data_IF_272623988521
#
_entry.id   IF_272623988521
#
_cell.length_a   1.000
_cell.length_b   1.000
_cell.length_c   1.000
_cell.angle_alpha   90.00
_cell.angle_beta   90.00
_cell.angle_gamma   90.00
#
_symmetry.space_group_name_H-M   'P 1'
#
loop_
_entity.id
_entity.type
_entity.pdbx_description
1 polymer ?
#
# COMPACT_ATOMS: atom_id res chain seq x y z
N UNK A 1 3.86 -6.23 19.92
CA UNK A 1 3.10 -7.24 20.65
C UNK A 1 4.09 -7.79 21.78
N UNK A 2 5.57 -8.10 21.18
CA UNK A 2 6.03 -9.43 21.49
C UNK A 2 6.65 -8.76 23.22
N UNK A 3 6.80 -7.42 23.42
CA UNK A 3 7.66 -7.00 24.44
C UNK A 3 6.46 -6.35 25.41
N UNK A 4 5.26 -6.75 24.79
CA UNK A 4 3.98 -6.24 26.09
C UNK A 4 2.96 -7.21 26.58
N UNK A 5 3.59 -8.61 26.08
CA UNK A 5 3.36 -9.88 26.86
C UNK A 5 4.16 -10.78 27.13
N UNK A 6 3.74 -11.83 27.98
CA UNK A 6 4.66 -12.49 28.85
C UNK A 6 4.80 -13.87 27.19
N UNK A 7 5.71 -14.51 27.44
CA UNK A 7 5.93 -15.43 26.19
C UNK A 7 4.87 -16.54 26.47
N UNK A 8 4.11 -16.97 27.35
CA UNK A 8 3.13 -17.93 27.41
C UNK A 8 2.05 -17.31 26.84
N UNK A 9 1.66 -16.02 26.96
CA UNK A 9 0.20 -15.27 26.70
C UNK A 9 0.56 -15.03 24.57
N UNK A 10 1.88 -15.16 24.30
CA UNK A 10 2.46 -14.79 23.36
C UNK A 10 2.09 -16.35 22.46
N UNK A 11 2.48 -17.14 22.91
CA UNK A 11 2.03 -18.40 22.47
C UNK A 11 0.52 -19.24 22.39
N UNK A 12 -0.20 -19.05 23.44
CA UNK A 12 -1.88 -18.87 23.39
C UNK A 12 -2.47 -18.19 21.98
N UNK A 13 -2.13 -16.57 22.12
CA UNK A 13 -2.69 -15.85 21.12
C UNK A 13 -2.09 -16.19 19.94
N UNK A 14 -1.07 -16.84 19.22
CA UNK A 14 -0.28 -17.15 18.28
C UNK A 14 -1.05 -18.86 17.53
N UNK A 15 -1.45 -19.61 18.75
CA UNK A 15 -2.09 -20.85 18.19
C UNK A 15 -3.45 -20.04 17.86
N UNK A 16 -4.14 -19.53 19.07
CA UNK A 16 -5.43 -19.05 18.73
C UNK A 16 -5.33 -18.38 16.82
N UNK A 17 -4.48 -17.54 16.71
CA UNK A 17 -4.49 -16.68 15.47
C UNK A 17 -4.05 -17.92 14.04
N UNK A 18 -3.63 -18.87 14.09
CA UNK A 18 -3.12 -19.90 13.64
C UNK A 18 -4.65 -21.44 12.95
N UNK A 19 -5.86 -20.78 13.74
CA UNK A 19 -7.43 -21.26 13.70
C UNK A 19 -7.48 -20.56 12.94
N UNK A 20 -7.45 -19.79 12.34
CA UNK A 20 -7.92 -18.78 11.15
C UNK A 20 -7.66 -19.28 9.75
N UNK A 21 -8.54 -19.54 8.76
CA UNK A 21 -8.25 -20.36 7.96
C UNK A 21 -7.72 -19.60 6.65
N UNK A 22 -7.52 -17.94 6.84
CA UNK A 22 -6.85 -17.62 5.68
C UNK A 22 -5.60 -17.65 6.17
N UNK A 23 -4.83 -16.98 7.49
CA UNK A 23 -3.91 -17.12 7.85
C UNK A 23 -3.27 -18.51 7.62
N UNK A 24 -3.70 -19.75 8.07
CA UNK A 24 -3.19 -20.87 7.22
C UNK A 24 -3.14 -21.36 6.02
N UNK A 25 -4.09 -20.81 4.95
CA UNK A 25 -4.06 -21.11 3.94
C UNK A 25 -2.95 -20.07 3.51
N UNK A 26 -1.97 -18.92 4.16
CA UNK A 26 -0.91 -18.28 3.85
C UNK A 26 0.66 -19.12 4.62
N UNK A 27 1.40 -19.66 3.75
CA UNK A 27 2.57 -20.57 4.72
C UNK A 27 3.75 -19.00 4.84
N UNK A 28 3.49 -17.99 4.31
CA UNK A 28 4.13 -17.33 4.42
C UNK A 28 3.74 -16.27 6.16
N UNK A 29 2.37 -16.06 6.24
CA UNK A 29 1.49 -15.92 7.71
C UNK A 29 2.13 -16.38 8.48
N UNK A 30 2.06 -18.51 8.75
CA UNK A 30 2.38 -19.09 9.32
C UNK A 30 4.00 -19.32 10.06
N UNK A 31 4.98 -18.69 8.54
CA UNK A 31 6.58 -18.39 9.27
C UNK A 31 6.32 -17.13 10.04
N UNK A 32 5.83 -15.64 9.66
CA UNK A 32 5.83 -14.77 10.66
C UNK A 32 5.48 -15.32 12.02
N UNK A 33 4.57 -15.77 12.46
CA UNK A 33 3.49 -15.97 13.10
C UNK A 33 4.57 -16.75 14.21
N UNK A 34 5.76 -17.78 13.52
CA UNK A 34 6.57 -19.09 14.42
C UNK A 34 7.88 -18.07 15.00
N UNK A 35 7.91 -17.27 13.85
CA UNK A 35 9.67 -16.95 13.64
C UNK A 35 9.59 -15.39 14.08
N UNK A 36 9.08 -15.00 14.72
CA UNK A 36 8.66 -13.49 15.22
C UNK A 36 9.92 -12.93 14.95
N UNK A 37 10.82 -13.14 15.56
CA UNK A 37 12.54 -12.10 15.76
C UNK A 37 12.94 -11.65 14.05
N UNK A 38 12.75 -12.36 13.12
CA UNK A 38 13.39 -12.35 11.88
C UNK A 38 12.38 -10.78 11.22
N UNK A 39 10.63 -10.33 11.86
CA UNK A 39 9.93 -9.24 10.99
C UNK A 39 8.81 -9.26 12.42
N UNK A 40 9.27 -8.26 12.86
CA UNK A 40 8.31 -8.15 14.34
C UNK A 40 7.44 -7.11 13.88
N UNK A 41 7.35 -6.34 12.66
CA UNK A 41 6.73 -5.59 12.64
C UNK A 41 5.31 -6.13 11.76
N UNK A 42 5.51 -7.43 10.91
CA UNK A 42 5.12 -8.30 9.95
C UNK A 42 3.84 -8.86 11.24
N UNK A 43 4.92 -9.27 12.39
CA UNK A 43 4.13 -10.07 13.53
C UNK A 43 3.28 -9.09 14.01
N UNK A 44 3.03 -7.87 14.50
CA UNK A 44 2.12 -7.07 15.28
C UNK A 44 0.88 -7.36 13.72
N UNK A 45 1.43 -6.56 12.91
CA UNK A 45 0.21 -6.55 11.67
C UNK A 45 -0.58 -7.47 11.32
N UNK A 46 0.31 -9.05 11.54
CA UNK A 46 -0.93 -10.34 10.62
C UNK A 46 -1.56 -10.79 12.66
N UNK A 47 -0.80 -10.38 14.08
CA UNK A 47 -2.32 -10.56 15.35
C UNK A 47 -2.82 -9.95 15.37
N UNK A 48 -2.82 -8.77 14.45
CA UNK A 48 -4.17 -7.42 14.57
C UNK A 48 -4.95 -8.21 13.44
N UNK A 49 -6.07 -8.54 13.27
CA UNK A 49 -7.21 -9.22 12.84
C UNK A 49 -7.48 -7.94 11.77
N UNK A 50 -8.11 -7.19 12.53
CA UNK A 50 -8.96 -5.95 11.98
C UNK A 50 -8.27 -4.42 12.42
N UNK A 51 -9.26 -3.60 11.53
CA UNK A 51 -9.25 -2.13 12.00
C UNK A 51 -9.56 -1.55 12.94
N UNK A 52 -9.02 -2.25 14.10
CA UNK A 52 -9.06 -1.81 15.26
C UNK A 52 -8.12 -0.57 15.81
N UNK A 53 -7.79 -0.40 17.77
CA UNK A 53 -7.18 0.87 18.25
C UNK A 53 -5.81 0.52 17.55
N UNK A 54 -5.24 -0.47 17.08
CA UNK A 54 -3.92 -0.85 16.97
C UNK A 54 -3.54 -0.59 15.82
N UNK A 55 -4.83 -0.42 15.15
CA UNK A 55 -4.23 0.52 13.34
C UNK A 55 -4.48 1.67 13.54
N UNK A 56 -5.83 2.54 14.15
CA UNK A 56 -6.85 3.35 14.69
C UNK A 56 -5.17 4.18 14.98
N UNK A 57 -4.39 3.99 15.99
CA UNK A 57 -3.59 4.54 16.62
C UNK A 57 -2.29 5.09 15.43
N UNK A 58 -2.18 4.16 14.62
CA UNK A 58 -1.32 4.33 13.33
C UNK A 58 -1.48 5.07 12.37
N UNK A 59 -2.74 5.48 12.57
CA UNK A 59 -3.26 6.05 10.68
C UNK A 59 -2.58 7.35 11.03
N UNK A 60 -1.92 7.62 9.76
CA UNK A 60 -1.34 8.87 9.77
C UNK A 60 -2.13 9.86 9.15
N UNK A 61 -3.38 9.78 9.08
CA UNK A 61 -4.74 10.78 8.54
C UNK A 61 -5.23 11.18 9.96
N UNK A 62 -5.07 10.50 11.09
CA UNK A 62 -5.74 11.18 12.26
C UNK A 62 -4.86 12.14 12.89
N UNK A 63 -3.60 12.62 12.58
CA UNK A 63 -2.34 13.67 12.43
C UNK A 63 -2.39 14.63 11.84
N UNK A 64 -3.16 14.67 10.29
CA UNK A 64 -3.28 15.76 9.18
C UNK A 64 -4.25 16.85 10.02
N UNK A 65 -4.88 17.03 11.18
CA UNK A 65 -5.58 18.60 11.18
C UNK A 65 -4.55 19.06 11.97
N UNK A 66 -3.67 18.40 12.62
CA UNK A 66 -2.37 19.12 13.54
C UNK A 66 -1.10 20.03 11.75
N UNK A 67 -1.60 19.85 11.35
CA UNK A 67 -0.59 20.35 9.79
C UNK A 67 -1.37 21.58 9.34
N UNK A 68 -0.40 22.61 9.26
CA UNK A 68 -1.00 24.07 8.85
C UNK A 68 -0.30 24.88 7.64
N UNK A 69 0.59 24.39 7.19
CA UNK A 69 1.99 24.39 6.56
C UNK A 69 1.19 24.34 4.79
N UNK A 70 1.44 24.87 4.09
CA UNK A 70 1.25 24.32 2.75
C UNK A 70 1.67 22.76 2.51
N UNK A 71 0.81 22.22 1.95
CA UNK A 71 1.08 21.07 1.77
C UNK A 71 0.52 20.53 -0.20
N UNK A 72 1.50 19.62 -0.56
CA UNK A 72 1.13 19.43 -2.37
C UNK A 72 1.29 17.56 -1.92
N UNK A 73 -0.06 17.14 -1.98
CA UNK A 73 -0.26 15.62 -1.97
C UNK A 73 -0.49 15.20 -3.93
N UNK A 74 0.71 13.99 -4.20
CA UNK A 74 0.51 13.88 -5.04
C UNK A 74 0.50 12.16 -5.49
N UNK A 75 -0.31 11.58 -5.87
CA UNK A 75 -0.36 9.89 -6.25
C UNK A 75 -0.82 9.51 -7.51
N UNK A 76 -0.51 8.33 -8.21
CA UNK A 76 -1.00 8.31 -9.52
C UNK A 76 -2.14 6.99 -9.52
N UNK A 77 -2.74 7.09 -10.26
CA UNK A 77 -3.89 5.44 -10.33
C UNK A 77 -2.95 4.32 -10.53
N UNK A 78 -3.49 2.81 -9.89
CA UNK A 78 -3.15 1.78 -10.04
C UNK A 78 -2.54 1.56 -8.84
N UNK A 79 -2.29 2.52 -7.73
CA UNK A 79 -1.90 2.27 -6.19
C UNK A 79 -3.04 2.01 -5.82
N UNK A 80 -3.92 1.30 -5.67
CA UNK A 80 -4.93 1.10 -4.81
C UNK A 80 -5.09 0.92 -3.40
N UNK A 81 -4.09 0.82 -2.70
CA UNK A 81 -4.13 0.46 -1.21
C UNK A 81 -2.94 2.07 -0.91
N UNK A 82 -2.91 3.07 -1.45
CA UNK A 82 -2.76 4.09 -0.74
C UNK A 82 -3.15 5.15 -1.63
N UNK A 83 -4.67 4.71 -2.24
CA UNK A 83 -5.48 6.02 -2.90
C UNK A 83 -6.12 6.44 -2.08
N UNK A 84 -7.18 5.87 -1.40
CA UNK A 84 -8.32 6.11 -0.32
C UNK A 84 -7.91 6.66 1.47
N UNK A 85 -6.23 6.90 1.28
CA UNK A 85 -5.95 7.27 2.56
C UNK A 85 -5.21 8.25 2.26
N UNK A 86 -4.67 8.54 0.79
CA UNK A 86 -3.92 10.01 -0.02
C UNK A 86 -5.02 10.98 0.15
N UNK A 87 -6.29 10.54 -0.53
CA UNK A 87 -7.98 11.31 -0.41
C UNK A 87 -8.54 11.85 0.41
N UNK A 88 -8.46 11.39 1.84
CA UNK A 88 -8.57 11.34 3.05
C UNK A 88 -8.06 12.33 4.08
N UNK A 89 -6.33 11.90 3.77
CA UNK A 89 -5.41 13.22 4.47
C UNK A 89 -5.67 14.34 3.71
N UNK A 90 -6.00 13.85 2.42
CA UNK A 90 -6.47 15.86 1.77
C UNK A 90 -7.40 16.52 2.38
N UNK A 91 -8.45 15.47 2.76
CA UNK A 91 -9.77 16.09 3.16
C UNK A 91 -9.21 16.68 4.70
N UNK A 92 -8.70 15.98 5.43
CA UNK A 92 -8.90 16.06 6.96
C UNK A 92 -7.69 17.19 6.79
N UNK A 93 -6.78 17.46 5.78
CA UNK A 93 -5.43 18.74 6.23
C UNK A 93 -6.41 20.07 6.30
N UNK A 94 -5.95 21.05 7.29
CA UNK A 94 -6.52 22.67 7.52
C UNK A 94 -5.40 23.21 6.68
N UNK A 95 -4.20 23.29 6.35
CA UNK A 95 -3.54 23.94 5.87
C UNK A 95 -4.30 24.63 4.12
N UNK A 96 -3.27 24.81 3.79
CA UNK A 96 -3.25 25.26 2.14
C UNK A 96 -2.65 24.41 1.51
N UNK A 97 -3.89 23.41 0.47
CA UNK A 97 -3.56 21.99 0.18
C UNK A 97 -3.39 21.80 -1.37
N UNK A 98 -3.20 21.04 -1.59
CA UNK A 98 -2.81 20.33 -3.57
C UNK A 98 -3.33 19.04 -3.66
N UNK A 99 -4.22 18.84 -4.06
CA UNK A 99 -4.01 16.84 -4.65
C UNK A 99 -3.73 17.20 -5.91
N UNK A 100 -2.68 16.22 -6.21
CA UNK A 100 -2.42 15.86 -7.70
C UNK A 100 -2.48 14.40 -8.04
N UNK A 101 -3.61 13.98 -9.18
CA UNK A 101 -4.03 12.54 -9.43
C UNK A 101 -3.60 12.45 -10.68
N UNK A 102 -2.57 11.75 -11.12
CA UNK A 102 -1.42 11.54 -12.62
C UNK A 102 -2.16 9.74 -13.10
N UNK A 103 -2.25 10.08 -13.77
CA UNK A 103 -3.01 8.58 -14.89
C UNK A 103 -1.81 6.97 -14.26
N UNK A 104 -2.44 6.22 -14.21
CA UNK A 104 -1.82 4.95 -13.82
C UNK A 104 -0.51 4.75 -14.94
N UNK A 105 0.16 4.54 -13.76
CA UNK A 105 1.82 4.21 -14.88
C UNK A 105 1.84 3.05 -16.01
N UNK A 106 2.04 4.00 -17.67
CA UNK A 106 2.26 2.60 -18.54
C UNK A 106 2.74 1.81 -18.14
N UNK A 107 2.93 0.61 -18.60
CA UNK A 107 3.16 -0.85 -18.30
C UNK A 107 5.15 -0.90 -18.24
N UNK A 108 5.69 0.30 -19.26
CA UNK A 108 6.90 0.36 -19.52
C UNK A 108 7.43 1.04 -18.35
N UNK A 109 7.13 1.58 -17.50
CA UNK A 109 7.35 2.07 -16.02
C UNK A 109 7.83 1.11 -14.89
N UNK A 110 7.55 0.10 -15.14
CA UNK A 110 8.22 -0.82 -13.92
C UNK A 110 9.35 -0.96 -14.10
N UNK A 111 10.11 -0.76 -13.19
CA UNK A 111 11.63 -0.82 -13.27
C UNK A 111 11.83 -2.54 -13.91
N UNK A 112 12.61 -2.97 -14.56
CA UNK A 112 12.82 -3.59 -15.22
C UNK A 112 12.83 -5.17 -14.46
N UNK A 113 12.06 -5.92 -13.98
CA UNK A 113 12.71 -7.16 -13.46
C UNK A 113 13.73 -7.25 -14.26
N UNK A 114 15.31 -7.98 -14.26
CA UNK A 114 15.74 -7.80 -15.01
C UNK A 114 16.39 -9.11 -16.17
N UNK A 115 14.79 -9.16 -16.56
CA UNK A 115 14.53 -10.09 -17.66
C UNK A 115 13.16 -9.89 -18.14
N UNK A 116 13.11 -8.62 -19.00
CA UNK A 116 12.15 -8.57 -20.39
C UNK A 116 12.34 -7.32 -20.86
N UNK A 117 13.61 -7.90 -21.71
CA UNK A 117 13.70 -6.72 -23.12
C UNK A 117 12.71 -7.23 -24.15
N UNK A 118 11.46 -6.86 -23.59
CA UNK A 118 10.21 -6.50 -24.63
C UNK A 118 10.13 -5.17 -24.79
N UNK A 119 10.48 -4.64 -26.50
CA UNK A 119 10.23 -3.39 -26.93
C UNK A 119 8.86 -3.09 -26.88
N UNK A 120 8.76 -1.63 -25.85
CA UNK A 120 7.56 -0.37 -26.08
C UNK A 120 7.42 -0.41 -27.43
N UNK A 121 6.59 -0.35 -28.63
CA UNK A 121 6.84 -0.04 -29.91
C UNK A 121 5.67 1.14 -29.72
N UNK A 122 6.70 2.26 -29.83
CA UNK A 122 6.23 3.91 -29.72
C UNK A 122 4.92 3.84 -31.34
N UNK A 123 4.10 3.96 -30.82
CA UNK A 123 2.78 3.95 -32.01
C UNK A 123 2.95 5.40 -32.74
N UNK A 124 3.75 5.43 -33.61
CA UNK A 124 4.33 6.47 -34.97
C UNK A 124 2.74 6.60 -35.46
N UNK A 125 2.51 7.75 -34.91
CA UNK A 125 0.81 8.62 -35.62
C UNK A 125 1.14 8.64 -37.07
N UNK A 126 1.44 8.24 -37.79
CA UNK A 126 1.69 8.57 -39.27
C UNK A 126 0.44 9.29 -39.86
N UNK A 127 0.34 10.75 -39.90
CA UNK A 127 -0.96 11.58 -40.90
C UNK A 127 -1.13 10.90 -42.15
N UNK A 128 -2.13 10.11 -42.43
CA UNK A 128 -2.64 10.53 -43.93
C UNK A 128 -2.95 11.24 -44.61
N UNK A 129 -2.43 12.31 -45.32
CA UNK A 129 -2.72 13.29 -46.13
C UNK A 129 -3.50 12.06 -47.35
N UNK A 130 -4.42 12.03 -47.32
CA UNK A 130 -5.08 11.69 -48.24
C UNK A 130 -5.57 12.59 -49.94
N UNK A 131 -4.86 12.69 -50.41
CA UNK A 131 -4.66 13.65 -51.64
C UNK A 131 -5.76 13.18 -52.48
N UNK A 132 -7.00 14.10 -52.73
CA UNK A 132 -7.85 13.85 -53.63
C UNK A 132 -8.13 14.78 -54.43
N UNK A 133 -7.32 14.04 -56.07
CA UNK A 133 -7.64 15.07 -57.15
C UNK A 133 -8.92 14.92 -57.82
N UNK A 134 -9.88 15.88 -58.11
CA UNK A 134 -10.77 15.89 -59.03
C UNK A 134 -11.35 17.15 -59.29
#
# INVERSE_FOLDING_TARGET
>A
MLETYSPEEIEERVAKRLQDPDVAAWPNLFHVLNYPKNHEAWFDIVMNEVDGEWYEERNPVTLAPNIDIPVWLQIDQGRGWTMDGTIELCHALNGPKKLDIGPSPPRCSRAPSSRSTTRCSAGTSTGSRASTTG
#
